data_IF_957772063343
#
_entry.id   IF_957772063343
#
_cell.length_a   1.000
_cell.length_b   1.000
_cell.length_c   1.000
_cell.angle_alpha   90.00
_cell.angle_beta   90.00
_cell.angle_gamma   90.00
#
_symmetry.space_group_name_H-M   'P 1'
#
loop_
_entity.id
_entity.type
_entity.pdbx_description
1 polymer ?
#
# COMPACT_ATOMS: atom_id res chain seq x y z
N UNK A 1 20.92 -2.03 -11.00
CA UNK A 1 19.99 -2.23 -9.74
C UNK A 1 19.48 -3.81 -10.18
N UNK A 2 19.31 -4.97 -9.40
CA UNK A 2 19.42 -6.12 -9.55
C UNK A 2 17.86 -6.03 -8.70
N UNK A 3 16.48 -5.64 -8.74
CA UNK A 3 15.17 -6.08 -8.22
C UNK A 3 15.58 -7.14 -7.31
N UNK A 4 15.56 -6.94 -5.77
CA UNK A 4 15.55 -7.77 -4.59
C UNK A 4 13.73 -8.56 -4.93
N UNK A 5 13.95 -9.70 -5.15
CA UNK A 5 12.65 -10.46 -4.78
C UNK A 5 11.37 -9.86 -4.06
N UNK A 6 11.78 -8.95 -3.11
CA UNK A 6 10.78 -8.06 -2.03
C UNK A 6 10.21 -7.23 -2.87
N UNK A 7 11.23 -6.35 -3.58
CA UNK A 7 11.09 -5.18 -4.20
C UNK A 7 9.59 -5.79 -5.46
N UNK A 8 10.03 -6.69 -6.11
CA UNK A 8 8.96 -6.83 -7.36
C UNK A 8 7.74 -7.65 -6.57
N UNK A 9 8.10 -8.51 -5.78
CA UNK A 9 6.60 -8.61 -4.92
C UNK A 9 5.92 -8.02 -4.38
N UNK A 10 6.48 -7.20 -4.03
CA UNK A 10 5.90 -5.28 -3.20
C UNK A 10 4.77 -5.03 -4.48
N UNK A 11 5.60 -5.02 -5.20
CA UNK A 11 5.28 -3.93 -6.60
C UNK A 11 4.00 -4.89 -7.30
N UNK A 12 4.22 -6.37 -7.94
CA UNK A 12 3.14 -6.55 -8.52
C UNK A 12 1.55 -6.61 -7.32
N UNK A 13 1.89 -6.60 -6.26
CA UNK A 13 0.74 -6.93 -5.52
C UNK A 13 0.18 -5.83 -4.77
N UNK A 14 0.98 -4.21 -4.70
CA UNK A 14 0.75 -3.06 -4.63
C UNK A 14 -0.47 -3.12 -6.31
N UNK A 15 0.42 -3.48 -7.22
CA UNK A 15 -0.53 -3.00 -8.58
C UNK A 15 -1.72 -3.79 -8.72
N UNK A 16 -1.66 -5.20 -8.23
CA UNK A 16 -2.70 -6.29 -8.25
C UNK A 16 -3.97 -4.95 -7.00
N UNK A 17 -3.59 -5.18 -6.55
CA UNK A 17 -4.43 -4.13 -5.13
C UNK A 17 -4.94 -2.77 -6.20
N UNK A 18 -4.42 -1.53 -6.72
CA UNK A 18 -4.40 -0.59 -7.01
C UNK A 18 -5.60 -0.94 -8.37
N UNK A 19 -5.18 -2.07 -9.49
CA UNK A 19 -6.05 -2.17 -10.31
C UNK A 19 -7.98 -2.62 -9.38
N UNK A 20 -7.83 -3.83 -8.54
CA UNK A 20 -9.14 -3.97 -8.12
C UNK A 20 -9.51 -2.97 -7.44
N UNK A 21 -8.92 -1.64 -6.86
CA UNK A 21 -9.33 -0.72 -6.20
C UNK A 21 -10.27 0.49 -7.15
N UNK A 22 -9.59 0.18 -8.73
CA UNK A 22 -10.21 1.43 -10.10
C UNK A 22 -11.26 0.24 -9.79
N UNK A 23 -11.71 -1.26 -9.94
CA UNK A 23 -12.69 -1.81 -10.01
C UNK A 23 -14.00 -1.38 -9.10
N UNK A 24 -13.52 -1.26 -7.83
CA UNK A 24 -14.16 -1.01 -6.88
C UNK A 24 -15.04 0.81 -7.29
N UNK A 25 -14.37 1.04 -7.60
CA UNK A 25 -14.50 2.52 -7.67
C UNK A 25 -16.02 3.21 -8.44
N UNK A 26 -16.02 2.18 -9.87
CA UNK A 26 -17.15 2.54 -10.84
C UNK A 26 -18.48 1.06 -10.43
N UNK A 27 -17.78 -0.34 -9.98
CA UNK A 27 -18.61 -1.13 -9.61
C UNK A 27 -19.76 -0.85 -8.78
N UNK A 28 -21.04 -1.59 -8.52
CA UNK A 28 -21.86 -1.07 -7.12
C UNK A 28 -22.25 -3.12 -7.16
N UNK A 29 -22.80 -2.95 -5.60
CA UNK A 29 -23.49 -3.51 -4.90
C UNK A 29 -22.30 -4.98 -5.03
N UNK A 30 -22.69 -6.00 -5.19
CA UNK A 30 -21.96 -7.18 -4.75
C UNK A 30 -20.44 -7.41 -5.76
N UNK A 31 -20.37 -6.77 -6.74
CA UNK A 31 -19.38 -6.55 -7.59
C UNK A 31 -18.25 -5.98 -6.98
N UNK A 32 -18.91 -4.80 -6.42
CA UNK A 32 -17.73 -3.56 -5.56
C UNK A 32 -17.47 -4.18 -4.38
N UNK A 33 -18.07 -5.34 -3.79
CA UNK A 33 -17.76 -5.64 -2.36
C UNK A 33 -16.37 -6.67 -2.96
N UNK A 34 -16.22 -7.39 -3.72
CA UNK A 34 -15.64 -8.72 -4.08
C UNK A 34 -14.28 -7.78 -4.65
N UNK A 35 -14.53 -6.61 -5.12
CA UNK A 35 -13.27 -5.75 -5.68
C UNK A 35 -12.85 -5.07 -4.70
N UNK A 36 -13.31 -4.61 -3.63
CA UNK A 36 -12.64 -4.12 -2.31
C UNK A 36 -12.06 -4.99 -1.74
N UNK A 37 -12.37 -6.36 -1.39
CA UNK A 37 -12.01 -7.98 -0.41
C UNK A 37 -10.69 -8.21 -1.28
N UNK A 38 -10.58 -8.29 -3.03
CA UNK A 38 -9.45 -8.22 -3.25
C UNK A 38 -8.38 -7.71 -3.73
N UNK A 39 -8.90 -6.10 -3.36
CA UNK A 39 -8.03 -4.98 -3.17
C UNK A 39 -7.06 -4.71 -1.77
N UNK A 40 -8.01 -5.80 -0.38
CA UNK A 40 -7.49 -5.31 0.66
C UNK A 40 -6.66 -6.59 0.83
N UNK A 41 -7.15 -7.64 0.29
CA UNK A 41 -6.29 -8.67 0.76
C UNK A 41 -4.76 -8.59 -0.34
N UNK A 42 -4.48 -8.34 -1.34
CA UNK A 42 -3.58 -7.58 -2.33
C UNK A 42 -2.80 -6.77 -1.22
N UNK A 43 -2.90 -5.54 -1.19
CA UNK A 43 -2.51 -4.48 -0.16
C UNK A 43 -1.67 -5.18 1.13
N UNK A 44 -2.71 -5.89 1.41
CA UNK A 44 -1.76 -6.86 3.26
C UNK A 44 -0.86 -7.56 2.79
N UNK A 45 -1.12 -8.44 1.71
CA UNK A 45 -0.07 -9.20 1.40
C UNK A 45 1.14 -8.62 1.04
N UNK A 46 1.01 -6.96 0.32
CA UNK A 46 2.06 -6.29 -0.36
C UNK A 46 2.40 -5.74 1.26
N UNK A 47 1.79 -5.13 2.01
CA UNK A 47 2.23 -4.56 3.75
C UNK A 47 3.33 -5.57 4.13
N UNK A 48 3.08 -6.64 4.21
CA UNK A 48 3.38 -7.61 5.19
C UNK A 48 4.84 -8.14 4.43
N UNK A 49 5.11 -8.24 3.24
CA UNK A 49 6.18 -8.45 2.67
C UNK A 49 7.12 -7.36 2.66
N UNK A 50 6.78 -5.89 2.16
CA UNK A 50 7.03 -4.93 2.21
C UNK A 50 7.82 -4.31 4.03
N UNK A 51 6.75 -4.58 4.98
CA UNK A 51 7.31 -4.40 6.54
C UNK A 51 8.63 -5.38 6.44
N UNK A 52 8.74 -6.81 5.94
CA UNK A 52 9.78 -7.32 5.97
C UNK A 52 11.03 -7.57 5.32
N UNK A 53 10.94 -7.10 4.29
CA UNK A 53 11.76 -6.78 3.40
C UNK A 53 12.28 -5.07 2.78
N UNK A 54 11.69 -3.98 2.96
CA UNK A 54 11.93 -2.98 2.36
C UNK A 54 12.00 -2.06 3.67
N UNK A 55 13.43 -1.00 3.52
CA UNK A 55 13.27 0.26 4.58
C UNK A 55 11.84 1.11 4.76
N UNK A 56 11.41 1.19 5.47
CA UNK A 56 9.70 2.23 5.48
C UNK A 56 10.36 3.85 4.65
N UNK A 57 11.95 3.96 4.66
CA UNK A 57 12.08 5.02 3.21
C UNK A 57 12.09 4.68 1.92
N UNK A 58 11.91 3.35 1.69
CA UNK A 58 11.85 2.69 0.49
C UNK A 58 10.28 3.33 -0.28
N UNK A 59 10.90 3.93 -1.70
CA UNK A 59 9.99 4.56 -2.19
C UNK A 59 8.79 3.60 -2.63
N UNK A 60 8.90 2.03 -2.79
CA UNK A 60 7.59 1.17 -2.95
C UNK A 60 6.85 1.03 -1.85
N UNK A 61 7.44 1.32 -0.81
CA UNK A 61 6.44 0.59 0.61
C UNK A 61 5.78 2.05 1.01
N UNK A 62 6.27 3.36 0.70
CA UNK A 62 5.67 4.37 0.68
C UNK A 62 4.67 4.58 0.02
N UNK A 63 4.90 4.61 -1.64
CA UNK A 63 4.01 4.37 -2.64
C UNK A 63 2.84 3.66 -2.03
N UNK A 64 3.38 1.94 -1.55
CA UNK A 64 2.04 0.75 -1.14
C UNK A 64 1.27 1.61 -0.10
N UNK A 65 1.82 2.31 1.46
CA UNK A 65 0.98 2.89 2.03
C UNK A 65 0.17 4.23 1.59
N UNK A 66 0.84 4.74 0.66
CA UNK A 66 -0.16 6.25 0.44
C UNK A 66 -1.21 5.20 -0.45
N UNK A 67 -1.59 4.58 -1.32
CA UNK A 67 -2.21 3.90 -2.21
C UNK A 67 -3.30 3.21 -0.75
N UNK A 68 -2.44 2.19 -0.52
CA UNK A 68 -3.27 1.82 0.97
C UNK A 68 -4.24 2.51 1.63
N UNK A 69 -3.83 3.78 2.05
CA UNK A 69 -4.20 4.97 2.72
C UNK A 69 -5.97 5.28 2.35
N UNK A 70 -5.46 5.77 1.00
CA UNK A 70 -6.19 5.77 -0.40
C UNK A 70 -7.76 4.87 -0.33
N UNK A 71 -7.39 3.77 -0.17
CA UNK A 71 -8.35 2.59 -0.20
C UNK A 71 -9.00 2.86 1.11
N UNK A 72 -8.46 2.80 1.75
CA UNK A 72 -9.16 2.82 3.32
C UNK A 72 -10.34 4.10 3.43
N UNK A 73 -9.98 5.04 2.81
CA UNK A 73 -10.73 6.54 2.67
C UNK A 73 -11.76 6.63 1.55
N UNK A 74 -11.67 6.55 0.41
CA UNK A 74 -12.08 6.16 -0.72
C UNK A 74 -13.11 5.06 -0.99
N UNK A 75 -12.57 4.04 -0.74
CA UNK A 75 -13.36 2.34 -1.16
C UNK A 75 -14.37 2.50 0.74
N UNK A 76 -13.47 2.29 1.70
CA UNK A 76 -13.91 1.64 2.78
C UNK A 76 -14.50 3.04 3.56
N UNK A 77 -14.72 3.86 3.16
CA UNK A 77 -15.37 5.04 4.23
C UNK A 77 -14.56 5.20 5.42
N UNK A 78 -13.50 4.94 5.70
CA UNK A 78 -12.44 4.80 7.05
C UNK A 78 -11.39 5.50 7.16
N UNK A 79 -12.06 7.10 7.12
CA UNK A 79 -10.98 8.13 7.05
C UNK A 79 -9.97 7.89 8.10
N UNK A 80 -10.09 7.97 9.27
CA UNK A 80 -9.67 7.90 10.66
C UNK A 80 -8.41 6.95 10.46
N UNK A 81 -8.76 5.55 10.17
CA UNK A 81 -7.85 4.33 9.87
C UNK A 81 -6.87 5.03 8.41
N UNK A 82 -7.05 5.86 7.53
CA UNK A 82 -6.65 6.19 6.44
C UNK A 82 -5.51 7.01 6.77
N UNK A 83 -6.05 8.06 7.64
CA UNK A 83 -5.00 9.15 8.44
C UNK A 83 -4.11 8.35 9.37
N UNK A 84 -4.38 7.20 10.63
CA UNK A 84 -3.44 6.64 10.96
C UNK A 84 -2.09 6.31 10.06
N UNK A 85 -2.96 5.45 8.88
CA UNK A 85 -2.15 4.46 7.96
C UNK A 85 -1.14 5.45 7.57
N UNK A 86 -1.07 6.64 7.04
CA UNK A 86 -0.32 7.53 6.44
C UNK A 86 0.33 7.96 7.24
N UNK A 87 -0.27 8.67 8.73
CA UNK A 87 0.74 9.19 9.59
C UNK A 87 2.03 8.34 10.20
N UNK A 88 1.49 6.89 10.48
CA UNK A 88 2.54 5.54 10.54
C UNK A 88 3.10 5.68 9.41
N UNK A 89 2.81 5.74 8.60
CA UNK A 89 4.04 5.10 7.50
C UNK A 89 5.03 6.41 7.14
N UNK A 90 4.59 7.74 7.41
CA UNK A 90 5.47 8.96 7.45
C UNK A 90 6.39 9.36 8.61
N UNK A 91 5.45 8.95 9.74
CA UNK A 91 6.54 8.70 11.23
C UNK A 91 7.62 7.69 10.79
N UNK A 92 7.36 6.46 10.64
CA UNK A 92 8.17 5.38 10.55
C UNK A 92 9.62 5.87 9.19
N UNK A 93 9.37 6.73 8.11
CA UNK A 93 9.99 7.19 7.10
C UNK A 93 11.10 8.18 7.65
N UNK A 94 10.39 8.97 8.42
CA UNK A 94 10.83 10.11 9.02
C UNK A 94 11.85 9.90 10.36
N UNK A 95 11.81 8.97 11.14
CA UNK A 95 12.77 8.28 11.86
C UNK A 95 14.22 7.07 11.05
N UNK A 96 13.94 6.94 10.31
CA UNK A 96 15.30 6.25 9.11
C UNK A 96 15.39 7.22 7.83
N UNK A 97 15.29 8.56 8.04
CA UNK A 97 15.42 9.39 6.91
C UNK A 97 17.13 9.52 6.67
N UNK A 98 17.56 9.49 8.39
CA UNK A 98 19.49 9.95 8.62
C UNK A 98 19.80 8.69 7.87
N UNK A 99 19.50 7.24 7.33
CA UNK A 99 19.86 6.28 7.05
C UNK A 99 19.66 5.99 5.14
N UNK A 100 19.07 7.29 4.61
CA UNK A 100 18.92 7.54 3.01
C UNK A 100 20.05 7.98 2.86
N UNK A 101 21.22 7.31 2.13
CA UNK A 101 22.52 7.51 1.64
C UNK A 101 21.92 8.70 0.41
N UNK A 102 23.01 9.51 -0.13
CA UNK A 102 22.89 9.96 -1.55
C UNK A 102 22.73 8.59 -2.87
N UNK A 103 21.40 8.11 -2.78
CA UNK A 103 21.18 7.42 -4.34
C UNK A 103 20.57 8.71 -5.36
#
# INVERSE_FOLDING_TARGET
>A
ETSSSGESKVFYKKMKGDYYRYLAEFKGGEARKNAAEETLLAYKEAENIASNELAPTHPIRLGLALNFSVFYYEILNAPERACDMAKKAFDEAIAELDTLGEE
#
